data_IF_908474349645
#
_entry.id   IF_908474349645
#
_cell.length_a   1.000
_cell.length_b   1.000
_cell.length_c   1.000
_cell.angle_alpha   90.00
_cell.angle_beta   90.00
_cell.angle_gamma   90.00
#
_symmetry.space_group_name_H-M   'P 1'
#
loop_
_entity.id
_entity.type
_entity.pdbx_description
1 polymer ?
#
# COMPACT_ATOMS: atom_id res chain seq x y z
N UNK A 1 -12.12 -12.50 -1.46
CA UNK A 1 -13.54 -12.22 -1.05
C UNK A 1 -13.45 -11.17 0.14
N UNK A 2 -12.59 -10.91 1.14
CA UNK A 2 -12.45 -9.99 2.18
C UNK A 2 -11.88 -9.09 1.63
N UNK A 3 -11.01 -8.50 0.73
CA UNK A 3 -10.35 -7.35 0.24
C UNK A 3 -11.28 -6.30 -0.04
N UNK A 4 -11.94 -6.90 -0.97
CA UNK A 4 -12.91 -6.17 -2.22
C UNK A 4 -13.93 -5.33 -1.04
N UNK A 5 -14.23 -6.44 0.01
CA UNK A 5 -15.21 -5.83 0.61
C UNK A 5 -14.54 -4.06 1.92
N UNK A 6 -13.38 -4.90 1.60
CA UNK A 6 -12.76 -3.57 2.71
C UNK A 6 -12.33 -2.52 1.57
N UNK A 7 -12.33 -2.65 0.41
CA UNK A 7 -12.05 -1.80 -0.31
C UNK A 7 -13.19 -0.74 -0.34
N UNK A 8 -14.74 -1.73 -0.71
CA UNK A 8 -15.91 -0.96 -0.86
C UNK A 8 -16.13 -0.06 0.47
N UNK A 9 -16.10 -0.73 1.48
CA UNK A 9 -16.19 0.37 2.52
C UNK A 9 -15.18 1.54 3.02
N UNK A 10 -14.26 1.41 2.51
CA UNK A 10 -13.08 2.79 2.35
C UNK A 10 -13.41 3.75 1.29
N UNK A 11 -13.81 3.51 0.51
CA UNK A 11 -14.58 4.36 -0.71
C UNK A 11 -16.00 5.03 -0.20
N UNK A 12 -17.23 3.82 0.46
CA UNK A 12 -17.70 4.72 1.16
C UNK A 12 -17.92 5.41 2.16
N UNK A 13 -16.69 5.37 2.93
CA UNK A 13 -16.44 6.23 4.29
C UNK A 13 -16.05 7.42 3.77
N UNK A 14 -14.70 7.43 2.55
CA UNK A 14 -14.26 8.49 2.49
C UNK A 14 -15.03 9.94 1.59
N UNK A 15 -16.39 9.33 1.27
CA UNK A 15 -16.91 10.37 0.43
C UNK A 15 -17.44 11.21 2.13
N UNK A 16 -17.70 10.87 3.15
CA UNK A 16 -18.06 11.52 4.73
C UNK A 16 -16.52 12.07 5.40
N UNK A 17 -15.41 12.05 4.62
CA UNK A 17 -14.28 12.75 4.76
C UNK A 17 -13.75 14.22 4.33
N UNK A 18 -14.74 14.16 3.29
CA UNK A 18 -14.58 15.93 3.14
C UNK A 18 -14.73 16.81 3.94
N UNK A 19 -14.38 17.78 4.09
CA UNK A 19 -14.57 19.32 5.26
C UNK A 19 -13.93 19.52 6.32
N UNK A 20 -13.65 19.91 7.35
CA UNK A 20 -12.73 19.69 8.16
C UNK A 20 -13.05 18.82 9.41
N UNK A 21 -12.52 18.26 9.84
CA UNK A 21 -12.59 17.05 10.18
C UNK A 21 -11.57 16.70 11.76
N UNK A 22 -12.26 16.36 13.01
CA UNK A 22 -11.63 16.33 14.16
C UNK A 22 -10.46 14.74 14.10
N UNK A 23 -9.25 14.96 14.40
CA UNK A 23 -8.71 13.39 13.96
C UNK A 23 -8.75 12.73 14.79
N UNK A 24 -9.19 12.42 16.11
CA UNK A 24 -9.32 11.40 16.86
C UNK A 24 -10.89 10.82 16.55
N UNK A 25 -11.80 11.53 15.44
CA UNK A 25 -13.20 11.15 15.28
C UNK A 25 -13.38 10.49 14.40
N UNK A 26 -12.68 11.09 13.44
CA UNK A 26 -12.00 10.32 12.53
C UNK A 26 -11.53 8.83 12.49
N UNK A 27 -10.42 8.58 13.61
CA UNK A 27 -9.59 7.57 13.35
C UNK A 27 -10.74 6.91 13.81
N UNK A 28 -11.65 7.16 15.51
CA UNK A 28 -12.72 6.23 16.00
C UNK A 28 -13.63 5.64 15.42
N UNK A 29 -13.78 6.76 14.41
CA UNK A 29 -15.05 6.04 13.16
C UNK A 29 -14.48 5.48 12.24
N UNK A 30 -12.96 5.56 11.55
CA UNK A 30 -12.32 4.23 10.92
C UNK A 30 -12.09 3.02 12.08
N UNK A 31 -11.84 2.90 13.15
CA UNK A 31 -11.78 1.53 13.77
C UNK A 31 -13.27 1.10 14.13
N UNK A 32 -14.00 1.64 14.56
CA UNK A 32 -15.52 1.31 14.45
C UNK A 32 -15.83 0.62 13.15
N UNK A 33 -15.84 1.27 12.36
CA UNK A 33 -16.22 0.50 11.15
C UNK A 33 -15.19 -0.68 10.51
N UNK A 34 -14.19 -0.75 10.88
CA UNK A 34 -12.98 -2.22 10.85
C UNK A 34 -13.18 -2.91 11.61
N UNK A 35 -13.59 -2.76 12.78
CA UNK A 35 -13.97 -3.42 14.61
C UNK A 35 -13.75 -4.90 14.11
N UNK A 36 -14.42 -5.31 13.05
CA UNK A 36 -14.71 -7.17 13.20
C UNK A 36 -13.60 -7.89 11.68
N UNK A 37 -12.78 -6.35 11.52
CA UNK A 37 -11.71 -6.77 10.19
C UNK A 37 -10.03 -6.71 11.20
N UNK A 38 -9.36 -7.48 10.36
CA UNK A 38 -7.81 -7.48 10.75
C UNK A 38 -7.05 -5.73 10.74
N UNK A 39 -8.20 -5.17 10.30
CA UNK A 39 -7.36 -3.67 10.68
C UNK A 39 -7.61 -2.74 11.41
N UNK A 40 -6.89 -2.36 12.13
CA UNK A 40 -6.92 -1.13 13.22
C UNK A 40 -5.79 0.22 12.86
N UNK A 41 -6.93 1.60 13.14
CA UNK A 41 -5.98 2.48 12.84
C UNK A 41 -5.83 3.74 14.04
N UNK A 42 -4.38 3.92 13.61
CA UNK A 42 -4.18 5.14 14.86
C UNK A 42 -4.13 6.44 14.11
N UNK A 43 -4.09 7.61 14.79
CA UNK A 43 -3.18 8.96 14.24
C UNK A 43 -1.86 8.79 15.20
N UNK A 44 -0.70 9.26 14.18
CA UNK A 44 0.74 9.78 14.83
C UNK A 44 0.93 11.19 14.91
N UNK A 45 1.91 11.82 15.21
CA UNK A 45 2.20 13.16 14.99
C UNK A 45 4.03 13.20 13.84
N UNK A 46 3.91 13.66 13.52
CA UNK A 46 4.89 14.29 12.97
C UNK A 46 5.30 15.39 12.82
N UNK A 47 6.76 15.35 13.16
CA UNK A 47 7.62 16.41 13.70
C UNK A 47 8.21 17.22 12.62
N UNK A 48 8.12 16.81 11.07
CA UNK A 48 8.73 17.12 9.91
C UNK A 48 8.54 18.20 9.47
N UNK A 49 9.52 18.99 8.67
CA UNK A 49 9.39 20.23 7.96
C UNK A 49 8.78 20.06 6.53
N UNK A 50 8.74 18.93 6.03
CA UNK A 50 8.40 18.70 4.75
C UNK A 50 7.04 18.37 4.71
N UNK A 51 6.45 18.62 5.63
CA UNK A 51 4.51 18.38 5.48
C UNK A 51 4.23 19.39 4.72
N UNK A 52 3.62 19.22 3.34
CA UNK A 52 2.81 19.90 2.59
C UNK A 52 1.33 19.82 3.77
N UNK A 53 0.70 20.92 3.87
CA UNK A 53 -0.17 20.91 4.62
C UNK A 53 -1.88 19.81 4.10
N UNK A 54 -1.57 19.59 2.88
CA UNK A 54 -2.59 18.85 2.42
C UNK A 54 -2.55 16.88 2.40
N UNK A 55 -1.19 16.62 2.72
CA UNK A 55 -0.43 15.54 2.51
C UNK A 55 -0.76 14.49 3.90
N UNK A 56 -1.92 13.46 3.90
CA UNK A 56 -2.06 12.83 5.35
C UNK A 56 -0.77 11.33 4.94
N UNK A 57 0.18 11.10 5.56
CA UNK A 57 0.79 10.17 5.66
C UNK A 57 0.13 8.94 5.64
N UNK A 58 0.32 7.88 5.13
CA UNK A 58 -0.25 6.34 5.51
C UNK A 58 0.80 5.40 5.65
N UNK A 59 0.99 5.33 6.98
CA UNK A 59 2.42 4.08 7.13
C UNK A 59 1.00 2.99 7.85
N UNK A 60 1.87 1.70 7.65
CA UNK A 60 1.25 0.35 7.78
C UNK A 60 2.45 -0.89 7.99
N UNK A 61 1.70 -2.19 8.38
CA UNK A 61 2.90 -2.75 8.91
C UNK A 61 1.71 -4.06 9.13
N UNK A 62 2.28 -4.91 8.78
CA UNK A 62 1.19 -6.14 9.29
C UNK A 62 1.85 -7.04 10.61
N UNK A 63 1.26 -7.19 11.48
CA UNK A 63 1.33 -7.68 13.04
C UNK A 63 0.94 -9.05 13.06
N UNK A 64 1.87 -10.03 13.24
CA UNK A 64 1.72 -11.40 12.85
C UNK A 64 1.01 -11.71 14.96
N UNK A 65 0.01 -12.90 14.51
CA UNK A 65 -0.55 -13.43 15.88
C UNK A 65 0.70 -13.85 16.49
N UNK A 66 0.87 -13.14 17.96
CA UNK A 66 1.73 -13.07 18.84
C UNK A 66 1.67 -14.34 19.88
N UNK A 67 0.35 -14.03 20.65
CA UNK A 67 -0.17 -14.87 21.18
C UNK A 67 -1.73 -14.73 21.12
N UNK A 68 -2.69 -15.95 22.10
CA UNK A 68 -4.22 -15.70 22.01
C UNK A 68 -4.76 -14.52 22.16
N UNK A 69 -4.03 -13.41 23.14
CA UNK A 69 -4.43 -12.64 23.31
C UNK A 69 -4.38 -10.96 22.27
N UNK A 70 -3.43 -11.56 21.82
CA UNK A 70 -2.83 -10.21 20.60
C UNK A 70 -3.23 -11.20 19.08
N UNK A 71 -4.84 -11.01 18.41
CA UNK A 71 -4.77 -11.47 17.03
C UNK A 71 -3.60 -10.73 16.15
N UNK A 72 -3.41 -11.60 14.77
CA UNK A 72 -2.85 -10.81 13.86
C UNK A 72 -3.92 -10.11 12.96
N UNK A 73 -3.35 -8.97 13.19
CA UNK A 73 -3.85 -7.74 12.56
C UNK A 73 -2.82 -6.60 11.78
N UNK A 74 -3.89 -5.56 10.26
CA UNK A 74 -3.12 -4.68 9.74
C UNK A 74 -3.01 -3.40 10.54
N UNK A 75 -2.16 -3.03 11.44
CA UNK A 75 -1.93 -1.60 11.50
C UNK A 75 -1.79 -0.58 10.98
N UNK A 76 -2.33 0.71 10.67
CA UNK A 76 -2.51 1.79 9.50
C UNK A 76 -2.06 3.14 10.84
N UNK A 77 -1.42 3.45 10.62
CA UNK A 77 -0.91 4.63 11.18
C UNK A 77 -0.96 5.97 10.21
N UNK A 78 -2.10 7.00 10.04
CA UNK A 78 -2.53 8.36 10.13
C UNK A 78 -1.27 9.33 10.55
N UNK A 79 -0.56 9.89 9.83
CA UNK A 79 0.18 10.93 10.56
C UNK A 79 -0.46 12.31 9.68
N UNK A 80 -0.28 13.01 11.23
CA UNK A 80 -1.07 14.46 10.48
C UNK A 80 0.44 15.45 11.14
N UNK A 81 0.05 16.83 10.95
CA UNK A 81 0.85 17.54 11.14
C UNK A 81 0.84 18.08 12.38
N UNK A 82 1.60 17.99 13.42
CA UNK A 82 1.99 17.64 14.92
C UNK A 82 0.74 19.15 15.84
N UNK A 83 0.95 19.99 15.29
CA UNK A 83 -0.07 21.13 15.72
C UNK A 83 -1.85 20.52 15.96
N UNK A 84 -1.85 20.56 14.85
CA UNK A 84 -3.16 20.42 14.45
C UNK A 84 -3.93 18.85 14.96
N UNK A 85 -5.42 19.44 15.95
CA UNK A 85 -5.97 18.70 16.24
C UNK A 85 -7.44 18.38 15.35
N UNK A 86 -7.09 19.14 14.35
CA UNK A 86 -8.40 18.94 12.77
C UNK A 86 -7.15 19.25 11.37
N UNK A 87 -8.03 18.44 10.46
CA UNK A 87 -7.23 18.30 9.08
C UNK A 87 -8.54 18.70 7.98
N UNK A 88 -8.17 19.59 7.63
CA UNK A 88 -9.09 19.92 6.23
C UNK A 88 -8.77 19.12 5.14
N UNK A 89 -9.69 18.00 5.02
CA UNK A 89 -9.36 17.15 3.67
C UNK A 89 -10.46 17.71 2.84
N UNK A 90 -9.64 17.79 1.56
CA UNK A 90 -10.92 18.30 0.14
C UNK A 90 -11.33 17.35 -0.44
N UNK A 91 -12.24 17.29 -1.54
CA UNK A 91 -12.47 16.40 -2.06
C UNK A 91 -11.71 14.95 -3.13
N UNK A 92 -10.35 15.92 -3.50
CA UNK A 92 -9.85 14.72 -3.80
C UNK A 92 -8.99 14.41 -3.14
N UNK A 93 -8.48 14.93 -1.73
CA UNK A 93 -7.98 14.61 -0.61
C UNK A 93 -8.43 13.15 -0.10
N UNK A 94 -9.56 13.35 -0.18
CA UNK A 94 -10.56 12.22 0.59
C UNK A 94 -9.74 11.13 -0.28
N UNK A 95 -10.15 11.12 -1.92
CA UNK A 95 -9.78 9.88 -2.15
C UNK A 95 -8.72 9.50 -2.48
N UNK A 96 -7.82 10.29 -2.59
CA UNK A 96 -6.22 9.95 -2.44
C UNK A 96 -5.43 9.55 -1.22
N UNK A 97 -6.15 9.86 -0.19
CA UNK A 97 -6.55 8.95 1.36
C UNK A 97 -6.59 7.72 1.14
N UNK A 98 -8.06 7.93 0.87
CA UNK A 98 -8.56 6.28 0.34
C UNK A 98 -7.75 5.27 -0.34
N UNK A 99 -7.09 5.83 -1.22
CA UNK A 99 -6.31 5.29 -2.26
C UNK A 99 -5.06 4.56 -1.52
N UNK A 100 -4.70 5.46 -1.02
CA UNK A 100 -3.24 5.23 0.27
C UNK A 100 -3.73 4.13 0.71
N UNK A 101 -4.65 4.01 1.60
CA UNK A 101 -5.14 3.33 2.92
C UNK A 101 -5.19 1.67 2.20
N UNK A 102 -5.93 1.85 0.67
CA UNK A 102 -6.10 0.84 0.75
C UNK A 102 -4.97 -0.23 -0.45
N UNK A 103 -4.16 0.86 -0.67
CA UNK A 103 -2.78 0.50 -1.26
C UNK A 103 -1.92 0.05 0.25
N UNK A 104 -1.45 0.37 1.13
CA UNK A 104 -1.21 -0.12 2.26
C UNK A 104 -1.77 -1.59 2.94
N UNK A 105 -3.13 -1.93 2.82
CA UNK A 105 -3.57 -3.15 3.06
C UNK A 105 -3.56 -4.14 2.34
N UNK A 106 -3.30 -4.00 0.63
CA UNK A 106 -2.53 -4.49 -0.23
C UNK A 106 -1.37 -5.53 0.52
N UNK A 107 -0.42 -4.36 0.43
CA UNK A 107 0.61 -4.40 0.99
C UNK A 107 0.98 -5.03 1.92
N UNK A 108 0.61 -5.12 3.20
CA UNK A 108 0.32 -5.53 4.58
C UNK A 108 -0.13 -7.13 4.40
N UNK A 109 -1.62 -7.28 3.73
CA UNK A 109 -2.19 -8.41 3.03
C UNK A 109 -1.19 -9.72 2.53
N UNK A 110 -0.39 -8.94 1.45
CA UNK A 110 0.84 -9.57 1.11
C UNK A 110 1.67 -10.23 1.90
N UNK A 111 1.88 -9.60 2.99
CA UNK A 111 3.34 -10.13 3.85
C UNK A 111 2.22 -11.14 4.56
N UNK A 112 1.23 -10.75 5.27
CA UNK A 112 0.06 -12.27 6.00
C UNK A 112 -0.08 -13.14 4.96
N UNK A 113 0.10 -13.24 3.55
CA UNK A 113 0.64 -14.29 3.04
C UNK A 113 1.66 -15.04 2.81
N UNK A 114 2.64 -13.70 2.79
CA UNK A 114 4.08 -14.80 2.88
C UNK A 114 4.04 -15.19 4.20
N UNK A 115 4.37 -15.06 5.20
CA UNK A 115 4.37 -15.43 6.29
C UNK A 115 3.79 -16.96 6.60
N UNK A 116 2.39 -16.80 5.85
CA UNK A 116 1.93 -17.76 6.72
C UNK A 116 2.32 -19.18 5.34
N UNK A 117 2.85 -18.61 4.42
CA UNK A 117 3.36 -19.63 3.46
C UNK A 117 5.34 -19.75 3.74
N UNK A 118 5.58 -19.29 4.50
CA UNK A 118 7.10 -19.32 4.84
C UNK A 118 7.51 -18.68 6.08
N UNK A 119 6.58 -19.32 7.00
CA UNK A 119 6.85 -18.85 8.51
C UNK A 119 7.88 -18.68 9.36
N UNK A 120 9.20 -19.86 8.72
CA UNK A 120 10.42 -20.56 9.35
C UNK A 120 11.59 -19.57 8.28
N UNK A 121 11.59 -18.98 6.79
CA UNK A 121 12.30 -18.75 6.47
C UNK A 121 13.08 -17.19 6.62
N UNK A 122 14.11 -17.77 7.01
CA UNK A 122 14.98 -15.87 7.17
C UNK A 122 14.90 -15.59 5.82
N UNK A 123 14.49 -14.61 6.03
CA UNK A 123 14.60 -13.36 4.51
C UNK A 123 16.21 -13.50 4.05
N UNK A 124 16.38 -13.56 2.53
CA UNK A 124 17.72 -13.58 2.23
C UNK A 124 17.58 -11.55 1.83
N UNK A 125 18.72 -11.24 2.94
CA UNK A 125 18.69 -9.84 2.65
C UNK A 125 19.46 -9.53 1.59
N UNK A 126 19.30 -8.22 0.31
CA UNK A 126 19.56 -7.81 -0.68
C UNK A 126 20.51 -7.42 -0.05
N UNK A 127 21.62 -7.43 -1.09
CA UNK A 127 22.81 -6.50 -0.46
C UNK A 127 22.70 -5.51 -1.15
N UNK A 128 23.12 -4.30 -1.08
CA UNK A 128 23.58 -3.02 -1.75
C UNK A 128 24.44 -2.98 -2.20
N UNK A 129 24.54 -2.53 -3.73
CA UNK A 129 25.67 -2.21 -4.50
C UNK A 129 26.21 -0.83 -4.14
N UNK A 130 27.76 -0.31 -4.49
CA UNK A 130 28.33 0.96 -4.19
C UNK A 130 27.39 2.37 -5.30
N UNK A 131 27.18 2.82 -4.70
CA UNK A 131 26.08 4.24 -5.62
C UNK A 131 24.82 3.79 -4.85
N UNK A 132 24.02 3.24 -4.14
CA UNK A 132 22.92 3.01 -3.48
C UNK A 132 22.82 3.78 -2.51
N UNK A 133 21.73 4.23 -2.06
CA UNK A 133 21.10 4.47 -0.80
C UNK A 133 21.13 3.32 0.36
N UNK A 134 21.91 3.04 1.09
CA UNK A 134 21.98 2.01 1.62
C UNK A 134 20.11 1.48 1.95
N UNK A 135 20.28 2.07 2.92
CA UNK A 135 19.03 2.00 3.66
C UNK A 135 17.60 1.89 2.95
N UNK A 136 17.56 2.27 2.14
CA UNK A 136 16.44 2.29 0.33
C UNK A 136 16.56 0.97 -0.08
N UNK A 137 17.78 0.30 -0.47
CA UNK A 137 18.12 -0.25 -1.72
C UNK A 137 17.85 -1.63 -1.00
N UNK A 138 18.08 -1.78 0.45
CA UNK A 138 18.11 -2.90 1.47
C UNK A 138 16.84 -3.60 1.41
N UNK A 139 16.16 -2.13 1.96
CA UNK A 139 14.05 -2.30 1.55
C UNK A 139 13.64 -3.07 1.02
N UNK A 140 14.00 -1.82 -0.45
CA UNK A 140 13.05 -2.08 -2.09
C UNK A 140 14.06 -3.48 -2.51
N UNK A 141 14.90 -3.75 -2.03
CA UNK A 141 15.05 -4.59 -2.75
C UNK A 141 15.30 -6.31 -1.87
N UNK A 142 14.92 -6.41 -0.75
CA UNK A 142 14.35 -7.44 -0.02
C UNK A 142 13.13 -8.05 -0.93
N UNK A 143 13.16 -9.58 -1.59
CA UNK A 143 12.47 -10.30 -2.11
C UNK A 143 10.43 -10.56 -1.76
N UNK A 144 10.90 -9.99 -0.31
CA UNK A 144 9.22 -9.93 0.36
C UNK A 144 8.76 -8.35 -0.08
N UNK A 145 9.55 -7.54 0.28
CA UNK A 145 9.08 -6.08 0.45
C UNK A 145 8.73 -5.68 -1.48
N UNK A 146 9.60 -6.44 -2.47
CA UNK A 146 9.87 -6.30 -3.74
C UNK A 146 7.98 -7.09 -3.93
N UNK A 147 7.80 -8.57 -3.27
CA UNK A 147 6.38 -9.12 -3.86
C UNK A 147 4.81 -8.23 -3.29
N UNK A 148 5.56 -7.59 -2.35
CA UNK A 148 4.87 -6.84 -1.43
C UNK A 148 4.01 -5.53 -2.63
N UNK A 149 5.38 -4.90 -2.84
CA UNK A 149 5.34 -3.62 -3.78
C UNK A 149 4.59 -3.99 -5.12
N UNK A 150 4.85 -4.80 -5.23
CA UNK A 150 4.56 -5.38 -6.70
C UNK A 150 2.94 -5.74 -6.72
N UNK A 151 2.48 -5.78 -5.71
CA UNK A 151 1.26 -6.82 -5.63
C UNK A 151 -0.14 -5.08 -5.34
N UNK A 152 1.00 -4.83 -4.31
CA UNK A 152 0.10 -3.25 -4.23
C UNK A 152 -0.31 -2.26 -5.20
N UNK A 153 1.21 -2.59 -5.99
CA UNK A 153 1.03 -1.68 -7.41
C UNK A 153 -0.09 -2.11 -8.35
N UNK A 154 -0.61 -3.32 -8.55
CA UNK A 154 -1.70 -3.41 -8.99
C UNK A 154 -2.85 -3.83 -8.53
N UNK A 155 -3.36 -4.04 -7.65
CA UNK A 155 -4.19 -3.17 -6.40
C UNK A 155 -4.34 -1.85 -6.85
N UNK A 156 -3.36 -0.63 -6.91
CA UNK A 156 -3.24 0.23 -6.86
C UNK A 156 -4.19 1.20 -8.37
N UNK A 157 -3.23 -0.01 -9.32
CA UNK A 157 -3.52 0.04 -10.35
C UNK A 157 -5.40 0.02 -11.03
N UNK A 158 -6.01 -0.98 -10.58
CA UNK A 158 -7.35 -1.72 -10.52
C UNK A 158 -8.46 -0.26 -10.28
N UNK A 159 -7.80 0.03 -8.50
CA UNK A 159 -8.69 0.94 -7.94
C UNK A 159 -8.71 2.47 -8.48
N UNK A 160 -7.44 2.65 -9.35
CA UNK A 160 -7.32 4.11 -10.09
C UNK A 160 -8.30 3.85 -11.34
N UNK A 161 -8.14 2.54 -11.63
CA UNK A 161 -9.50 2.79 -13.01
C UNK A 161 -10.56 3.05 -13.02
N UNK A 162 -11.05 2.26 -11.82
CA UNK A 162 -12.17 2.40 -10.91
C UNK A 162 -12.73 3.62 -10.80
N UNK A 163 -11.64 3.85 -10.15
CA UNK A 163 -12.06 5.82 -10.08
C UNK A 163 -11.47 6.95 -10.96
N UNK A 164 -10.98 6.59 -12.11
CA UNK A 164 -11.08 7.22 -13.22
C UNK A 164 -12.30 7.25 -14.19
N UNK A 165 -13.15 5.90 -14.19
CA UNK A 165 -14.23 5.80 -14.79
C UNK A 165 -15.09 6.60 -13.68
N UNK A 166 -15.20 6.96 -12.64
CA UNK A 166 -16.53 7.73 -11.70
C UNK A 166 -16.04 9.25 -11.85
N UNK A 167 -14.48 9.64 -12.00
CA UNK A 167 -14.39 10.59 -11.18
C UNK A 167 -13.16 11.16 -12.00
N UNK A 168 -12.99 10.77 -13.62
CA UNK A 168 -12.16 11.49 -14.17
C UNK A 168 -10.75 12.09 -12.99
N UNK A 169 -10.07 11.25 -12.11
CA UNK A 169 -8.72 11.82 -11.45
C UNK A 169 -7.55 11.18 -13.03
N UNK A 170 -6.86 12.29 -12.87
CA UNK A 170 -5.15 12.05 -13.58
C UNK A 170 -4.70 11.72 -13.06
N UNK A 171 -3.97 10.19 -12.72
CA UNK A 171 -3.29 9.69 -12.39
C UNK A 171 -1.75 9.51 -12.64
N UNK A 172 -0.89 10.11 -12.03
CA UNK A 172 0.05 9.61 -12.66
C UNK A 172 0.85 8.51 -12.66
N UNK A 173 2.59 7.84 -12.27
CA UNK A 173 2.80 6.92 -12.29
C UNK A 173 2.33 6.37 -10.47
N UNK A 174 2.33 5.35 -10.30
CA UNK A 174 2.53 4.52 -8.99
C UNK A 174 3.80 4.74 -7.94
N UNK A 175 3.67 5.54 -7.00
CA UNK A 175 4.74 5.31 -5.93
C UNK A 175 5.63 4.72 -6.36
N UNK A 176 5.32 3.22 -5.99
CA UNK A 176 5.98 2.13 -5.97
C UNK A 176 6.87 1.64 -7.21
N UNK A 177 6.33 1.58 -8.27
CA UNK A 177 6.79 1.91 -9.57
C UNK A 177 8.24 3.07 -9.76
N UNK A 178 8.15 4.23 -9.48
CA UNK A 178 8.64 5.53 -9.54
C UNK A 178 9.74 5.31 -8.23
N UNK A 179 9.52 4.26 -6.89
CA UNK A 179 10.81 4.22 -6.11
C UNK A 179 11.30 3.07 -6.79
N UNK A 180 10.81 2.19 -7.11
CA UNK A 180 12.03 0.92 -8.13
C UNK A 180 12.51 1.48 -9.45
N UNK A 181 11.95 2.35 -10.03
CA UNK A 181 12.85 2.91 -11.30
C UNK A 181 13.81 3.63 -10.95
N UNK A 182 13.82 4.41 -9.96
CA UNK A 182 15.02 5.72 -9.04
C UNK A 182 15.82 4.61 -8.95
N UNK A 183 15.29 3.62 -7.64
CA UNK A 183 16.87 3.17 -6.72
C UNK A 183 17.18 1.55 -7.79
N UNK A 184 16.63 1.45 -8.20
CA UNK A 184 17.05 0.05 -9.40
C UNK A 184 17.46 0.40 -10.78
N UNK A 185 16.70 1.02 -11.43
CA UNK A 185 16.58 0.89 -13.10
C UNK A 185 18.36 0.74 -13.61
N UNK A 186 19.12 1.50 -13.04
CA UNK A 186 20.39 1.93 -13.54
C UNK A 186 21.54 1.50 -13.31
N UNK A 187 20.73 0.91 -11.47
CA UNK A 187 22.04 0.37 -10.45
C UNK A 187 21.69 -0.63 -10.31
N UNK A 188 21.07 -1.30 -10.59
CA UNK A 188 20.67 -3.08 -10.58
C UNK A 188 19.07 -3.04 -11.38
N UNK A 189 19.57 -3.39 -12.98
CA UNK A 189 18.22 -3.50 -13.57
C UNK A 189 18.19 -4.93 -13.34
N UNK A 190 18.58 -6.09 -12.49
CA UNK A 190 18.03 -7.20 -12.22
C UNK A 190 16.57 -7.09 -11.40
N UNK A 191 17.22 -6.23 -10.40
CA UNK A 191 16.22 -5.85 -9.57
C UNK A 191 14.75 -5.34 -9.81
N UNK A 192 14.95 -4.61 -11.29
CA UNK A 192 14.17 -3.57 -11.42
C UNK A 192 13.33 -4.71 -12.33
N UNK A 193 13.63 -5.39 -13.05
CA UNK A 193 13.20 -6.44 -14.08
C UNK A 193 12.42 -7.37 -13.15
N UNK A 194 13.37 -7.77 -12.12
CA UNK A 194 12.32 -8.72 -11.13
C UNK A 194 11.04 -8.29 -10.82
N UNK A 195 11.10 -6.95 -10.45
CA UNK A 195 9.45 -5.96 -9.77
C UNK A 195 8.55 -5.95 -11.25
N UNK A 196 8.93 -5.69 -11.98
CA UNK A 196 8.18 -5.21 -13.30
C UNK A 196 7.23 -6.57 -13.51
N UNK A 197 8.19 -7.65 -13.50
CA UNK A 197 7.83 -9.13 -13.97
C UNK A 197 7.04 -9.66 -12.79
N UNK A 198 6.92 -9.36 -11.63
CA UNK A 198 5.99 -9.65 -10.19
C UNK A 198 4.79 -8.79 -10.59
N UNK A 199 4.77 -7.01 -10.78
CA UNK A 199 3.63 -6.49 -11.08
C UNK A 199 2.81 -7.22 -12.12
N UNK A 200 3.30 -7.43 -13.45
CA UNK A 200 3.00 -8.53 -13.93
C UNK A 200 2.00 -9.73 -14.04
N UNK A 201 2.60 -10.69 -13.40
CA UNK A 201 2.02 -11.78 -12.41
C UNK A 201 1.00 -11.72 -11.51
N UNK A 202 1.24 -10.52 -10.63
CA UNK A 202 -0.10 -9.96 -9.71
C UNK A 202 -1.13 -9.47 -10.62
N UNK A 203 -0.74 -8.94 -11.41
CA UNK A 203 -2.10 -8.39 -12.58
C UNK A 203 -3.42 -9.05 -13.34
N UNK A 204 -2.15 -10.07 -13.45
CA UNK A 204 -3.29 -11.39 -14.17
C UNK A 204 -3.60 -12.25 -13.17
N UNK A 205 -3.23 -12.34 -11.90
CA UNK A 205 -3.74 -13.01 -10.85
C UNK A 205 -5.07 -12.40 -10.02
N UNK A 206 -4.75 -11.00 -10.29
CA UNK A 206 -5.83 -9.83 -9.44
C UNK A 206 -7.15 -9.66 -10.44
N UNK A 207 -6.51 -9.69 -11.82
CA UNK A 207 -7.88 -9.39 -12.79
C UNK A 207 -8.71 -10.76 -13.24
N UNK A 208 -8.56 -12.00 -12.88
CA UNK A 208 -9.20 -12.73 -12.83
C UNK A 208 -9.19 -13.71 -14.38
N UNK A 209 -7.69 -12.72 -15.04
CA UNK A 209 -8.12 -13.63 -16.59
C UNK A 209 -7.16 -14.33 -16.42
N UNK A 210 -7.49 -15.61 -16.30
CA UNK A 210 -6.93 -16.60 -16.97
C UNK A 210 -6.68 -16.71 -17.91
N UNK A 211 -5.94 -15.63 -18.74
CA UNK A 211 -5.55 -16.20 -20.12
C UNK A 211 -4.55 -17.55 -20.00
N UNK A 212 -5.22 -18.74 -20.82
CA UNK A 212 -4.32 -19.97 -21.59
C UNK A 212 -3.02 -19.00 -22.36
N UNK A 213 -1.87 -19.07 -21.79
CA UNK A 213 -0.59 -18.72 -22.65
C UNK A 213 -0.76 -19.76 -24.03
N UNK A 214 -1.60 -18.36 -24.61
CA UNK A 214 -0.96 -18.23 -26.15
C UNK A 214 0.98 -18.70 -26.33
N UNK A 215 1.48 -19.83 -26.21
CA UNK A 215 2.87 -20.05 -26.66
C UNK A 215 3.27 -19.19 -28.16
N UNK A 216 4.00 -18.00 -28.01
CA UNK A 216 4.58 -17.98 -29.48
C UNK A 216 5.79 -18.30 -29.60
N UNK A 217 5.34 -19.48 -29.73
CA UNK A 217 6.45 -20.39 -30.96
C UNK A 217 6.61 -19.51 -32.15
N UNK A 218 7.34 -19.42 -32.84
CA UNK A 218 8.08 -19.17 -33.98
C UNK A 218 7.50 -17.35 -34.35
N UNK A 219 8.74 -16.61 -34.79
CA UNK A 219 9.70 -17.30 -35.79
C UNK A 219 10.66 -16.26 -35.35
#
# INVERSE_FOLDING_TARGET
>A
MQLQKIEKKIYALSENWVGEKHIPSLIRSLNNAFKRNIVCFSSERFDDEYFDDHNIIVNAHYCARISDFIPEHIYIALHFPSERKRALITKEGAKNLAVRIIRAIHHEYRHKYQQRQRPLLSQKEYKPKPKQNRMKAMYYGNPDELDAHAYETQAEKLNINKLRRAHKISWKESEAVFMYRKTFRKQDPKVWQRFLKKVYKHGRSLSGTTRTCIDSKNQ
#
